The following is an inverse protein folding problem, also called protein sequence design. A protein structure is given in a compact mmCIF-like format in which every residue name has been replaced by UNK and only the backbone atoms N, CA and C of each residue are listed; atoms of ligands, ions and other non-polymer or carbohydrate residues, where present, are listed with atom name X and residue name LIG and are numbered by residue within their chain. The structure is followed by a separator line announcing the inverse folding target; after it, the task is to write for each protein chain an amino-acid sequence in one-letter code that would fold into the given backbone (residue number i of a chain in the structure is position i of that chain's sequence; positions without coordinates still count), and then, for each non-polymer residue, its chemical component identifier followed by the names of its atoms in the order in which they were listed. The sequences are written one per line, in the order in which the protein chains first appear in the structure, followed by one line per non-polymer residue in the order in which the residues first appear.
data_IF_579181062426
#
_entry.id   IF_579181062426
#
_cell.length_a   1.000
_cell.length_b   1.000
_cell.length_c   1.000
_cell.angle_alpha   90.00
_cell.angle_beta   90.00
_cell.angle_gamma   90.00
#
_symmetry.space_group_name_H-M   'P 1'
#
loop_
_entity.id
_entity.type
_entity.pdbx_description
1 polymer ?
#
# COMPACT_ATOMS: atom_id res chain seq x y z
N UNK A 1 -18.89 17.56 -0.22
CA UNK A 1 -17.40 17.68 -0.71
C UNK A 1 -16.79 16.50 -1.44
N UNK A 2 -16.79 16.04 -1.50
CA UNK A 2 -16.13 14.20 -2.32
C UNK A 2 -14.18 15.10 -2.32
N UNK A 3 -13.72 13.65 -1.50
CA UNK A 3 -12.30 14.30 -1.68
C UNK A 3 -11.76 14.10 -3.17
N UNK A 4 -11.38 14.77 -3.69
CA UNK A 4 -10.48 14.49 -4.98
C UNK A 4 -9.60 13.67 -4.76
N UNK A 5 -9.59 12.09 -5.38
CA UNK A 5 -8.05 11.41 -5.26
C UNK A 5 -7.47 11.92 -7.04
N UNK A 6 -6.38 12.27 -6.55
CA UNK A 6 -5.54 12.76 -7.84
C UNK A 6 -4.88 10.98 -8.37
N UNK A 7 -5.73 10.36 -8.70
CA UNK A 7 -5.24 9.22 -9.47
C UNK A 7 -4.21 9.43 -10.63
N UNK A 8 -4.22 10.23 -11.51
CA UNK A 8 -3.08 11.00 -12.50
C UNK A 8 -1.98 10.98 -12.06
N UNK A 9 -2.02 11.62 -10.82
CA UNK A 9 -0.37 11.86 -9.92
C UNK A 9 0.23 10.40 -8.81
N UNK A 10 -0.90 8.90 -9.12
CA UNK A 10 0.06 8.00 -8.17
C UNK A 10 0.78 7.37 -9.19
N UNK A 11 2.92 7.44 -8.52
CA UNK A 11 3.59 6.14 -8.76
C UNK A 11 2.78 4.98 -8.35
N UNK A 12 3.35 4.36 -8.99
CA UNK A 12 2.96 2.87 -8.02
C UNK A 12 4.35 2.55 -7.32
N UNK A 13 5.49 2.49 -7.64
CA UNK A 13 6.57 2.29 -6.93
C UNK A 13 6.72 2.86 -5.54
N UNK A 14 6.20 4.02 -5.25
CA UNK A 14 5.41 4.68 -4.10
C UNK A 14 4.61 3.86 -3.56
N UNK A 15 4.18 3.21 -4.23
CA UNK A 15 2.64 2.67 -3.29
C UNK A 15 2.95 1.14 -2.96
N UNK A 16 3.65 0.21 -3.46
CA UNK A 16 3.69 -1.01 -3.71
C UNK A 16 5.36 -1.32 -4.03
N UNK A 17 5.70 -2.50 -3.33
CA UNK A 17 7.18 -3.24 -3.78
C UNK A 17 6.40 -4.89 -4.02
N UNK A 18 7.36 -5.42 -4.40
CA UNK A 18 7.68 -7.17 -4.56
C UNK A 18 7.57 -7.26 -3.01
N UNK A 19 7.05 -8.31 -3.01
CA UNK A 19 6.77 -9.00 -1.48
C UNK A 19 6.12 -7.85 -0.27
N UNK A 20 5.62 -7.26 -0.60
CA UNK A 20 4.75 -6.17 0.23
C UNK A 20 2.96 -7.51 0.50
N UNK A 21 2.25 -7.29 1.59
CA UNK A 21 1.61 -7.96 2.11
C UNK A 21 0.29 -6.74 1.87
N UNK A 22 -0.61 -6.71 0.68
CA UNK A 22 -1.45 -6.05 0.57
C UNK A 22 -3.09 -6.67 0.94
N UNK A 23 -3.89 -5.59 1.36
CA UNK A 23 -5.07 -5.76 1.57
C UNK A 23 -5.71 -4.68 0.89
N UNK A 24 -6.59 -5.39 -0.33
CA UNK A 24 -7.54 -5.15 -1.53
C UNK A 24 -8.65 -5.25 -1.15
N UNK A 25 -9.54 -5.56 -2.22
CA UNK A 25 -11.30 -5.45 -2.25
C UNK A 25 -11.38 -5.94 -3.97
N UNK A 26 -11.44 -7.15 -4.37
CA UNK A 26 -12.33 -7.23 -5.43
C UNK A 26 -12.94 -6.54 -5.98
N UNK A 27 -12.64 -5.58 -7.19
CA UNK A 27 -13.50 -4.85 -7.84
C UNK A 27 -14.22 -5.75 -8.59
N UNK A 28 -13.36 -6.03 -9.49
CA UNK A 28 -13.97 -7.15 -10.79
C UNK A 28 -13.62 -8.23 -10.94
N UNK A 29 -14.17 -9.34 -11.55
CA UNK A 29 -13.06 -11.28 -12.32
C UNK A 29 -12.06 -10.58 -13.03
N UNK A 30 -12.45 -9.60 -13.69
CA UNK A 30 -11.07 -9.32 -14.92
C UNK A 30 -11.36 -10.49 -15.61
N UNK A 31 -10.09 -11.17 -16.09
CA UNK A 31 -9.89 -12.27 -16.91
C UNK A 31 -9.80 -13.74 -16.78
N UNK A 32 -9.57 -14.81 -17.36
CA UNK A 32 -9.09 -15.77 -16.87
C UNK A 32 -7.52 -16.03 -15.93
N UNK A 33 -6.53 -14.96 -16.23
CA UNK A 33 -5.47 -14.89 -15.39
C UNK A 33 -5.62 -14.11 -14.48
N UNK A 34 -6.37 -13.36 -13.86
CA UNK A 34 -6.45 -12.33 -12.67
C UNK A 34 -8.09 -11.73 -12.68
N UNK A 35 -7.96 -11.13 -11.19
CA UNK A 35 -8.56 -10.25 -10.62
C UNK A 35 -7.97 -9.15 -11.21
N UNK A 36 -9.74 -7.23 -11.04
CA UNK A 36 -8.80 -6.97 -11.06
C UNK A 36 -9.31 -6.36 -9.49
N UNK A 37 -8.71 -5.63 -8.37
CA UNK A 37 -8.34 -5.05 -7.50
C UNK A 37 -8.21 -4.11 -7.06
N UNK A 38 -8.87 -3.28 -5.72
CA UNK A 38 -8.40 -2.11 -5.23
C UNK A 38 -7.97 -1.76 -4.27
N UNK A 39 -7.42 -0.77 -3.77
CA UNK A 39 -7.02 0.33 -2.84
C UNK A 39 -7.67 1.14 -2.23
N UNK A 40 -8.39 1.55 -3.04
CA UNK A 40 -9.21 3.26 -3.13
C UNK A 40 -10.48 2.95 -2.45
N UNK A 41 -10.88 1.85 -2.23
CA UNK A 41 -12.10 1.96 -1.74
C UNK A 41 -12.49 2.23 -0.46
N UNK A 42 -11.79 2.00 0.51
CA UNK A 42 -11.64 1.76 1.82
C UNK A 42 -10.12 2.27 2.25
N UNK A 43 -9.90 2.68 3.39
CA UNK A 43 -9.21 3.60 4.41
C UNK A 43 -7.94 2.12 5.11
N UNK A 44 -8.41 1.14 5.67
CA UNK A 44 -7.95 -0.04 6.33
C UNK A 44 -7.71 -1.08 4.31
N UNK A 45 -7.50 -0.42 3.62
CA UNK A 45 -6.71 -1.00 2.13
C UNK A 45 -5.39 -0.30 2.21
N UNK A 46 -4.46 -1.33 1.23
CA UNK A 46 -3.47 -0.75 1.51
C UNK A 46 -2.27 -2.16 1.93
N UNK A 47 -1.03 -1.73 1.67
CA UNK A 47 -0.01 -2.53 2.61
C UNK A 47 -0.29 -2.69 4.11
N UNK A 48 -0.10 -4.09 4.48
CA UNK A 48 -0.57 -4.31 5.86
C UNK A 48 0.88 -4.50 6.58
N UNK A 49 1.81 -5.15 5.28
CA UNK A 49 3.36 -6.12 6.06
C UNK A 49 3.63 -5.54 4.87
N UNK A 50 4.89 -5.29 5.42
CA UNK A 50 6.39 -5.08 3.97
C UNK A 50 7.69 -5.18 4.96
N UNK A 51 9.05 -5.37 4.20
CA UNK A 51 9.82 -5.54 4.74
C UNK A 51 10.90 -4.38 4.31
N UNK A 52 12.02 -3.62 4.93
CA UNK A 52 12.70 -2.66 4.12
C UNK A 52 14.04 -3.24 3.53
N UNK A 53 14.53 -2.66 3.23
CA UNK A 53 15.82 -2.68 1.78
C UNK A 53 16.80 -3.37 3.21
N UNK A 54 16.79 -3.79 4.28
CA UNK A 54 17.74 -4.13 5.03
C UNK A 54 17.29 -5.63 5.57
N UNK A 55 16.06 -5.86 5.11
CA UNK A 55 15.37 -7.14 5.32
C UNK A 55 14.57 -6.94 6.69
N UNK A 56 14.48 -5.81 7.18
CA UNK A 56 13.36 -5.73 8.83
C UNK A 56 12.12 -5.49 8.39
N UNK A 57 11.05 -5.48 9.18
CA UNK A 57 9.75 -5.47 9.16
C UNK A 57 9.41 -3.83 9.23
N UNK A 58 8.97 -3.51 8.47
CA UNK A 58 8.92 -1.92 8.85
C UNK A 58 7.59 -1.59 9.66
N UNK A 59 7.36 -0.60 9.79
CA UNK A 59 6.43 0.04 11.00
C UNK A 59 5.65 1.00 10.36
N UNK A 60 4.28 1.33 10.23
CA UNK A 60 3.58 1.93 9.92
C UNK A 60 3.52 3.40 10.56
N UNK A 61 3.74 4.20 9.61
CA UNK A 61 3.93 5.85 10.05
C UNK A 61 2.81 6.63 9.27
N UNK A 62 2.53 6.38 8.62
CA UNK A 62 1.17 7.40 7.97
C UNK A 62 1.10 6.32 6.47
N UNK A 63 -0.12 7.52 6.53
CA UNK A 63 -1.15 6.49 5.11
C UNK A 63 -0.04 6.57 3.74
N UNK A 64 1.08 7.09 3.91
CA UNK A 64 2.39 7.25 2.66
C UNK A 64 3.75 6.73 3.08
N UNK A 65 3.93 5.84 4.42
CA UNK A 65 4.91 6.12 4.64
C UNK A 65 4.65 4.93 5.77
N UNK A 66 6.14 4.07 5.79
CA UNK A 66 6.09 2.88 6.48
C UNK A 66 7.94 3.45 7.30
N UNK A 67 8.29 3.18 8.47
CA UNK A 67 9.72 3.29 8.63
C UNK A 67 10.54 1.88 9.05
N UNK A 68 11.71 1.46 9.10
CA UNK A 68 12.68 1.03 9.20
C UNK A 68 12.82 0.85 10.68
N UNK A 69 13.04 0.18 11.77
CA UNK A 69 12.83 -0.04 12.69
C UNK A 69 14.77 0.35 13.22
N UNK A 70 15.16 -0.94 12.25
CA UNK A 70 16.70 -0.70 12.76
C UNK A 70 17.41 0.77 11.69
N UNK A 71 17.29 0.92 10.76
CA UNK A 71 17.62 1.84 9.75
C UNK A 71 17.42 3.82 10.28
N UNK A 72 16.39 3.24 10.69
CA UNK A 72 15.15 5.01 10.63
C UNK A 72 14.76 5.34 9.28
N UNK A 73 15.22 4.40 7.95
CA UNK A 73 14.76 5.35 7.23
C UNK A 73 13.06 5.11 6.82
N UNK A 74 12.23 6.20 5.67
CA UNK A 74 11.41 6.23 5.89
C UNK A 74 11.05 6.03 4.04
N UNK A 75 10.42 4.86 4.01
CA UNK A 75 10.02 4.02 3.17
C UNK A 75 8.65 4.49 2.83
N UNK A 76 8.01 4.97 1.18
CA UNK A 76 7.09 4.94 0.91
C UNK A 76 6.02 4.03 0.77
N UNK A 77 5.06 3.86 1.24
CA UNK A 77 3.97 2.86 0.88
C UNK A 77 2.68 2.93 1.20
N UNK A 78 1.74 2.60 0.05
CA UNK A 78 0.29 3.16 0.40
C UNK A 78 -0.33 2.05 1.96
N UNK A 79 0.04 2.67 2.62
CA UNK A 79 -0.41 2.10 3.77
C UNK A 79 -1.59 2.11 4.49
N UNK A 80 -2.28 0.76 4.59
CA UNK A 80 -3.56 0.47 5.01
C UNK A 80 -3.68 1.60 6.54
N UNK A 81 -4.58 1.84 7.23
CA UNK A 81 -5.27 2.11 8.20
C UNK A 81 -5.30 0.95 9.35
N UNK A 82 -4.67 0.79 10.46
CA UNK A 82 -4.84 -0.39 11.67
C UNK A 82 -6.06 0.09 11.50
N UNK A 83 -6.91 -1.31 12.11
CA UNK A 83 -8.40 -1.51 12.34
C UNK A 83 -8.50 -1.08 13.92
#
# INVERSE_FOLDING_TARGET
MGKIKKVDKVQMTDCFRSGDFIRAQVLALGDHRSYVLTTAAADHLGVILARSAAGAPLSPISWQFMKCPVTGKKEKRKVAKPL
#
